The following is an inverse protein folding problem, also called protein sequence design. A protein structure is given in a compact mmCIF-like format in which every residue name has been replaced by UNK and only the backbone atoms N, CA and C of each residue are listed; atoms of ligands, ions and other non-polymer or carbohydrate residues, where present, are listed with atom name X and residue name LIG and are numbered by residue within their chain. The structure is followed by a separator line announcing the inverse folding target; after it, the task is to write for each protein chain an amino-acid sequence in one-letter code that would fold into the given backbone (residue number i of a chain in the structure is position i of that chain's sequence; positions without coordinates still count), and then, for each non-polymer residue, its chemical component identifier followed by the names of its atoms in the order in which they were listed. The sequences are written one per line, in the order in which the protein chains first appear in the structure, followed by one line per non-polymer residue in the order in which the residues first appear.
data_IF_237580515827
#
_entry.id   IF_237580515827
#
_cell.length_a   1.000
_cell.length_b   1.000
_cell.length_c   1.000
_cell.angle_alpha   90.00
_cell.angle_beta   90.00
_cell.angle_gamma   90.00
#
_symmetry.space_group_name_H-M   'P 1'
#
loop_
_entity.id
_entity.type
_entity.pdbx_description
1 polymer ?
#
# COMPACT_ATOMS: atom_id res chain seq x y z
N UNK A 1 15.81 -21.91 64.23
CA UNK A 1 15.55 -22.63 62.78
C UNK A 1 14.39 -21.54 61.88
N UNK A 2 15.06 -20.44 61.29
CA UNK A 2 14.52 -19.38 60.86
C UNK A 2 14.26 -19.68 59.58
N UNK A 3 13.32 -19.51 58.62
CA UNK A 3 12.79 -19.70 57.65
C UNK A 3 12.68 -18.53 56.63
N UNK A 4 13.78 -18.19 56.01
CA UNK A 4 14.21 -17.45 54.99
C UNK A 4 12.76 -17.25 53.68
N UNK A 5 11.38 -16.41 53.82
CA UNK A 5 10.59 -16.16 52.32
C UNK A 5 11.23 -15.26 51.51
N UNK A 6 11.91 -15.86 50.29
CA UNK A 6 12.40 -15.51 49.44
C UNK A 6 11.19 -14.95 48.55
N UNK A 7 11.02 -13.79 48.97
CA UNK A 7 9.73 -13.32 47.72
C UNK A 7 10.36 -13.18 46.45
N UNK A 8 10.00 -13.83 45.37
CA UNK A 8 9.90 -13.65 43.94
C UNK A 8 9.49 -12.26 43.30
N UNK A 9 10.57 -12.15 42.89
CA UNK A 9 9.68 -10.48 41.96
C UNK A 9 9.49 -10.92 41.04
N UNK A 10 8.22 -11.33 40.47
CA UNK A 10 7.63 -11.43 38.99
C UNK A 10 8.01 -9.92 38.52
N UNK A 11 8.78 -9.66 37.76
CA UNK A 11 8.79 -8.50 36.32
C UNK A 11 8.08 -9.03 35.48
N UNK A 12 6.84 -8.61 35.14
CA UNK A 12 6.03 -8.63 34.33
C UNK A 12 6.57 -7.37 33.45
N UNK A 13 7.43 -8.39 32.60
CA UNK A 13 8.13 -7.73 31.09
C UNK A 13 6.96 -7.86 30.11
N UNK A 14 5.83 -6.54 30.49
CA UNK A 14 4.81 -6.52 28.60
C UNK A 14 5.80 -6.92 27.57
N UNK A 15 6.16 -7.34 27.18
CA UNK A 15 6.50 -7.44 25.77
C UNK A 15 5.23 -6.58 24.93
N UNK A 16 5.59 -5.07 25.34
CA UNK A 16 5.23 -4.53 23.76
C UNK A 16 5.20 -5.21 22.33
N UNK A 17 4.30 -6.21 22.41
CA UNK A 17 4.05 -6.57 20.84
C UNK A 17 3.46 -5.52 19.94
N UNK A 18 4.53 -4.64 19.63
CA UNK A 18 4.32 -3.46 18.64
C UNK A 18 3.97 -4.51 17.44
N UNK A 19 2.75 -3.99 16.57
CA UNK A 19 1.88 -4.48 15.59
C UNK A 19 2.94 -3.55 14.26
N UNK A 20 3.78 -4.19 14.02
CA UNK A 20 4.52 -3.48 12.75
C UNK A 20 4.18 -4.26 11.17
N UNK A 21 4.26 -4.07 10.28
CA UNK A 21 3.68 -4.65 9.06
C UNK A 21 5.17 -4.07 8.32
N UNK A 22 5.74 -5.13 7.65
CA UNK A 22 6.62 -4.48 6.71
C UNK A 22 5.84 -4.42 4.79
N UNK A 23 5.96 -3.87 4.38
CA UNK A 23 5.59 -2.61 3.30
C UNK A 23 6.73 -2.58 2.43
N UNK A 24 6.21 -2.33 0.79
CA UNK A 24 7.17 -1.82 -0.07
C UNK A 24 6.10 -0.43 -0.63
N UNK A 25 7.07 0.15 -0.83
CA UNK A 25 6.53 1.25 -1.58
C UNK A 25 7.27 1.74 -2.65
N UNK A 26 6.28 1.23 -3.66
CA UNK A 26 6.73 1.91 -4.84
C UNK A 26 6.40 3.33 -5.61
N UNK A 27 7.73 3.88 -5.67
CA UNK A 27 7.30 5.56 -6.26
C UNK A 27 7.93 5.53 -7.90
N UNK A 28 6.98 6.51 -8.15
CA UNK A 28 7.48 6.45 -9.47
C UNK A 28 7.54 8.14 -9.23
N UNK A 29 9.16 7.65 -9.61
CA UNK A 29 10.29 8.84 -10.10
C UNK A 29 10.76 9.92 -10.58
N UNK A 30 9.28 10.03 -11.61
CA UNK A 30 9.66 11.13 -13.19
C UNK A 30 10.07 12.27 -12.71
N UNK A 31 11.46 13.07 -13.30
CA UNK A 31 11.47 14.63 -12.68
C UNK A 31 12.36 14.71 -11.47
N UNK A 32 12.61 13.18 -10.38
CA UNK A 32 13.12 13.03 -9.77
C UNK A 32 14.45 13.15 -9.69
N UNK A 33 15.79 13.79 -9.38
CA UNK A 33 16.63 13.93 -9.64
C UNK A 33 18.25 12.68 -8.82
N UNK A 34 17.24 12.68 -8.38
CA UNK A 34 17.85 11.38 -6.59
C UNK A 34 16.87 10.78 -6.16
N UNK A 35 16.32 9.39 -5.83
CA UNK A 35 15.29 8.82 -5.06
C UNK A 35 15.95 8.62 -4.05
N UNK A 36 14.88 9.14 -2.98
CA UNK A 36 16.00 8.44 -1.68
C UNK A 36 15.06 8.47 -0.29
N UNK A 37 15.52 7.51 0.58
CA UNK A 37 14.31 8.03 1.90
C UNK A 37 13.96 9.21 2.67
N UNK A 38 14.80 9.98 2.52
CA UNK A 38 14.20 11.48 2.80
C UNK A 38 13.45 12.05 1.98
N UNK A 39 13.76 12.11 0.18
CA UNK A 39 12.85 12.61 -0.28
C UNK A 39 11.19 11.80 -0.20
N UNK A 40 11.11 10.24 -0.10
CA UNK A 40 10.16 9.98 0.32
C UNK A 40 9.53 10.33 1.76
N UNK A 41 10.49 10.43 3.06
CA UNK A 41 9.95 10.91 4.07
C UNK A 41 9.16 12.38 4.12
N UNK A 42 9.62 13.39 3.36
CA UNK A 42 9.21 14.54 3.05
C UNK A 42 7.75 14.36 2.74
N UNK A 43 7.25 13.93 2.02
CA UNK A 43 5.84 13.70 1.58
C UNK A 43 4.61 12.84 2.65
N UNK A 44 5.03 12.85 4.13
CA UNK A 44 4.44 12.58 5.21
C UNK A 44 5.10 12.90 6.44
N UNK A 45 5.85 13.81 6.43
CA UNK A 45 6.70 14.40 7.30
C UNK A 45 7.01 14.07 9.21
N UNK A 46 5.47 14.09 9.16
CA UNK A 46 5.03 13.84 10.62
C UNK A 46 4.66 12.73 11.40
N UNK A 47 4.27 11.72 9.75
CA UNK A 47 3.83 10.19 10.21
C UNK A 47 5.52 9.65 10.64
N UNK A 48 6.41 9.99 9.80
CA UNK A 48 7.70 9.54 9.90
C UNK A 48 8.43 10.29 11.40
N UNK A 49 8.04 11.13 11.75
CA UNK A 49 8.63 11.62 12.72
C UNK A 49 7.74 11.14 14.10
N UNK A 50 6.32 10.84 14.12
CA UNK A 50 5.63 9.69 15.29
C UNK A 50 5.91 8.86 15.23
N UNK A 51 6.56 8.10 14.19
CA UNK A 51 7.18 6.64 14.02
C UNK A 51 6.09 5.73 13.44
N UNK A 52 5.04 6.38 12.78
CA UNK A 52 3.89 5.68 12.31
C UNK A 52 4.25 5.26 10.82
N UNK A 53 5.30 5.71 10.10
CA UNK A 53 6.12 4.81 9.90
C UNK A 53 7.78 5.19 9.99
N UNK A 54 8.82 4.00 10.04
CA UNK A 54 9.72 3.44 9.89
C UNK A 54 10.64 3.05 9.42
N UNK A 55 11.98 2.62 9.68
CA UNK A 55 12.99 2.37 8.75
C UNK A 55 12.62 1.93 7.37
N UNK A 56 12.92 3.40 6.75
CA UNK A 56 13.28 3.34 5.41
C UNK A 56 14.28 2.83 4.85
N UNK A 57 14.48 2.19 3.73
CA UNK A 57 15.99 1.16 2.83
C UNK A 57 14.92 1.32 1.56
N UNK A 58 15.72 2.10 0.69
CA UNK A 58 15.95 2.11 -0.70
C UNK A 58 16.13 0.46 -1.01
N UNK A 59 15.90 -0.40 -1.81
CA UNK A 59 16.30 -1.24 -2.44
C UNK A 59 16.59 -1.49 -3.72
N UNK A 60 15.63 -1.17 -4.46
CA UNK A 60 16.03 -0.80 -5.79
C UNK A 60 15.64 0.74 -6.80
N UNK A 61 16.54 0.96 -8.04
CA UNK A 61 15.69 2.23 -8.99
C UNK A 61 16.31 1.19 -10.05
N UNK A 62 15.11 1.45 -11.13
CA UNK A 62 15.13 1.11 -11.89
C UNK A 62 14.08 2.47 -12.80
N UNK A 63 14.84 2.66 -14.14
CA UNK A 63 14.30 3.97 -14.85
C UNK A 63 13.37 5.12 -13.99
N UNK A 64 12.08 5.24 -13.90
CA UNK A 64 11.75 5.75 -13.76
C UNK A 64 10.72 5.24 -11.98
N UNK A 65 11.00 3.97 -11.32
CA UNK A 65 10.15 3.17 -10.52
C UNK A 65 11.52 2.93 -9.33
N UNK A 66 11.05 3.59 -8.08
CA UNK A 66 12.12 3.23 -7.19
C UNK A 66 11.59 2.94 -5.92
N UNK A 67 12.19 1.41 -5.42
CA UNK A 67 11.24 0.24 -4.59
C UNK A 67 12.09 0.66 -3.03
N UNK A 68 11.21 1.55 -2.33
CA UNK A 68 11.73 1.22 -0.67
C UNK A 68 10.65 0.36 -0.01
N UNK A 69 11.71 -0.27 0.85
CA UNK A 69 10.74 -1.10 2.06
C UNK A 69 10.58 0.15 3.02
N UNK A 70 9.59 -0.06 4.01
CA UNK A 70 9.51 0.38 5.50
C UNK A 70 8.68 -0.47 5.81
N UNK A 71 8.74 -0.23 7.75
CA UNK A 71 7.69 -0.70 8.25
C UNK A 71 6.31 0.27 8.86
N UNK A 72 5.37 0.32 8.85
CA UNK A 72 4.17 0.97 8.85
C UNK A 72 3.71 0.38 10.82
N UNK A 73 3.73 0.94 11.35
CA UNK A 73 2.73 1.07 13.10
C UNK A 73 1.83 1.22 13.02
N UNK A 74 0.82 -0.47 12.98
CA UNK A 74 -0.80 -0.47 13.24
C UNK A 74 -1.29 0.90 14.01
N UNK A 75 -0.76 0.10 15.63
CA UNK A 75 -1.04 0.38 16.59
C UNK A 75 -1.11 2.39 16.57
N UNK A 76 0.09 3.15 15.67
CA UNK A 76 -0.38 4.40 15.61
C UNK A 76 -1.41 4.78 14.37
N UNK A 77 -1.99 3.82 13.63
CA UNK A 77 -3.18 4.31 13.09
C UNK A 77 -4.22 4.21 13.96
N UNK A 78 -5.79 4.88 13.13
CA UNK A 78 -6.70 5.08 13.90
C UNK A 78 -7.33 3.75 14.24
N UNK A 79 -7.76 3.56 15.43
CA UNK A 79 -8.18 2.06 16.05
C UNK A 79 -9.32 1.45 14.93
N UNK A 80 -10.17 2.45 14.31
CA UNK A 80 -11.22 1.92 13.14
C UNK A 80 -10.48 1.40 11.87
N UNK A 81 -8.95 1.33 11.79
CA UNK A 81 -8.16 0.56 10.93
C UNK A 81 -7.74 -0.95 11.00
N UNK A 82 -7.71 -0.96 12.44
CA UNK A 82 -7.01 -2.04 12.88
C UNK A 82 -7.50 -3.60 12.80
N UNK A 83 -9.45 -3.55 12.01
CA UNK A 83 -9.52 -4.84 11.65
C UNK A 83 -9.41 -4.60 9.75
N UNK A 84 -9.32 -3.94 8.95
CA UNK A 84 -8.94 -3.54 8.41
C UNK A 84 -8.43 -4.95 7.09
N UNK A 85 -8.82 -5.40 6.63
CA UNK A 85 -8.53 -6.38 5.37
C UNK A 85 -7.20 -5.64 4.36
N UNK A 86 -6.46 -6.99 4.75
CA UNK A 86 -4.95 -6.33 4.29
C UNK A 86 -4.76 -4.99 2.64
N UNK A 87 -5.44 -5.68 1.52
CA UNK A 87 -6.06 -4.92 0.37
C UNK A 87 -6.30 -3.36 1.11
N UNK A 88 -7.27 -2.81 1.92
CA UNK A 88 -7.85 -2.04 2.38
C UNK A 88 -6.66 -1.25 3.21
N UNK A 89 -5.95 -1.54 3.84
CA UNK A 89 -5.12 -1.57 4.89
C UNK A 89 -3.79 -0.87 4.05
N UNK A 90 -3.09 -1.29 2.86
CA UNK A 90 -2.38 -0.95 2.08
C UNK A 90 -2.86 0.20 1.33
N UNK A 91 -3.92 0.50 0.57
CA UNK A 91 -4.48 1.36 0.00
C UNK A 91 -4.62 2.33 1.11
N UNK A 92 -4.77 2.58 2.18
CA UNK A 92 -5.09 3.33 3.44
C UNK A 92 -3.54 4.09 4.03
N UNK A 93 -2.70 2.84 3.37
CA UNK A 93 -1.11 3.32 4.37
C UNK A 93 -0.69 4.57 2.87
N UNK A 94 -1.53 3.56 1.66
CA UNK A 94 -0.34 4.47 0.65
C UNK A 94 -0.88 6.01 0.38
N UNK A 95 -2.63 6.47 0.82
CA UNK A 95 -2.89 7.73 1.27
C UNK A 95 -2.41 8.25 2.20
N UNK A 96 -2.16 7.34 3.23
CA UNK A 96 -1.59 8.60 4.34
C UNK A 96 0.00 8.86 3.86
N UNK A 97 1.09 8.24 3.45
CA UNK A 97 2.03 8.17 3.00
C UNK A 97 1.93 9.79 1.52
N UNK A 98 0.76 9.93 1.45
CA UNK A 98 0.14 10.89 0.10
C UNK A 98 -0.04 12.49 0.86
N UNK A 99 -0.42 11.95 2.27
CA UNK A 99 -1.30 13.23 2.43
C UNK A 99 -0.71 14.36 2.30
N UNK A 100 0.19 14.39 3.11
CA UNK A 100 1.09 15.50 2.78
C UNK A 100 2.01 16.42 1.66
N UNK A 101 1.61 15.69 0.34
CA UNK A 101 2.07 15.79 -1.03
C UNK A 101 1.23 16.30 -1.63
N UNK A 102 1.51 16.93 -2.57
CA UNK A 102 0.88 17.46 -3.52
C UNK A 102 0.66 16.47 -4.83
N UNK A 103 1.29 15.59 -4.51
CA UNK A 103 0.47 14.05 -6.01
C UNK A 103 0.44 13.10 -5.08
N UNK A 104 -0.23 12.01 -6.38
CA UNK A 104 -0.34 10.45 -5.64
C UNK A 104 1.24 9.69 -6.48
N UNK A 105 2.23 9.96 -6.00
CA UNK A 105 3.52 9.07 -6.69
C UNK A 105 3.98 7.61 -6.20
N UNK A 106 3.11 7.48 -5.05
CA UNK A 106 3.75 5.78 -4.68
C UNK A 106 2.93 5.54 -4.84
N UNK A 107 2.95 3.88 -4.69
CA UNK A 107 1.75 2.79 -4.21
C UNK A 107 2.25 1.75 -3.31
N UNK A 108 1.36 1.27 -2.36
CA UNK A 108 2.28 0.53 -1.33
C UNK A 108 1.47 -0.90 -1.85
N UNK A 109 2.21 -1.50 -1.29
CA UNK A 109 1.99 -3.42 -1.57
C UNK A 109 2.98 -4.44 -0.73
N UNK A 110 2.25 -5.45 -0.19
CA UNK A 110 2.91 -6.33 0.41
C UNK A 110 4.62 -6.43 0.08
N UNK A 111 5.30 -6.70 1.37
CA UNK A 111 6.51 -7.09 0.97
C UNK A 111 6.88 -8.19 0.49
N UNK A 112 5.95 -9.12 0.39
CA UNK A 112 5.97 -10.69 -0.33
C UNK A 112 6.50 -10.85 -1.96
N UNK A 113 5.57 -9.51 -2.74
CA UNK A 113 5.66 -9.02 -4.07
C UNK A 113 7.37 -8.08 -4.43
N UNK A 114 7.97 -8.52 -3.65
CA UNK A 114 9.50 -7.64 -3.91
C UNK A 114 9.35 -8.58 -5.15
N UNK A 115 10.46 -8.18 -6.17
CA UNK A 115 11.13 -9.20 -6.91
C UNK A 115 10.00 -9.35 -8.30
N UNK A 116 8.64 -9.24 -8.38
CA UNK A 116 7.43 -9.41 -9.13
C UNK A 116 7.44 -8.53 -10.21
N UNK A 117 8.33 -7.34 -10.26
CA UNK A 117 8.58 -5.83 -11.27
C UNK A 117 8.62 -6.74 -12.34
N UNK A 118 8.97 -8.05 -12.91
CA UNK A 118 9.13 -8.35 -14.43
C UNK A 118 8.56 -9.42 -14.51
N UNK A 119 7.83 -10.03 -13.21
CA UNK A 119 6.80 -10.92 -13.13
C UNK A 119 5.52 -11.16 -14.10
N UNK A 120 5.02 -12.20 -14.95
CA UNK A 120 3.85 -11.82 -16.14
C UNK A 120 2.92 -12.20 -14.68
N UNK A 121 1.93 -11.03 -14.92
CA UNK A 121 1.25 -11.18 -14.44
C UNK A 121 -0.63 -11.58 -14.86
N UNK A 122 -1.14 -12.42 -14.45
CA UNK A 122 -2.54 -12.87 -15.26
C UNK A 122 -3.59 -12.32 -14.21
N UNK A 123 -3.12 -12.16 -13.17
CA UNK A 123 -4.35 -11.61 -11.88
C UNK A 123 -3.69 -10.91 -11.22
N UNK A 124 -4.50 -9.70 -10.82
CA UNK A 124 -4.41 -8.89 -10.41
C UNK A 124 -5.24 -8.05 -9.36
N UNK A 125 -5.03 -7.49 -8.15
CA UNK A 125 -6.30 -6.82 -6.70
C UNK A 125 -5.63 -5.48 -7.12
N UNK A 126 -6.60 -4.74 -6.75
CA UNK A 126 -6.76 -3.25 -7.07
C UNK A 126 -7.58 -3.00 -5.66
N UNK A 127 -7.42 -2.05 -5.38
CA UNK A 127 -8.27 -0.79 -3.57
C UNK A 127 -8.23 0.31 -4.92
N UNK A 128 -9.73 0.87 -4.76
CA UNK A 128 -10.10 1.83 -5.78
C UNK A 128 -11.83 2.54 -5.04
N UNK A 129 -11.75 3.82 -5.77
CA UNK A 129 -13.14 3.87 -5.27
C UNK A 129 -14.14 2.86 -5.82
N UNK A 130 -15.17 2.83 -4.67
CA UNK A 130 -16.84 2.06 -4.49
C UNK A 130 -17.21 2.86 -5.74
N UNK A 131 -16.99 2.24 -7.47
CA UNK A 131 -18.28 2.73 -8.48
C UNK A 131 -18.80 1.34 -9.16
N UNK A 132 -20.17 1.24 -9.41
CA UNK A 132 -20.91 0.37 -10.18
C UNK A 132 -20.27 0.07 -11.30
N UNK A 133 -19.54 1.17 -11.91
CA UNK A 133 -18.92 0.78 -13.30
C UNK A 133 -17.47 0.50 -13.40
N UNK A 134 -17.12 0.24 -12.14
CA UNK A 134 -15.63 -0.09 -12.29
C UNK A 134 -14.92 -1.60 -12.82
N UNK A 135 -16.06 -2.78 -12.77
CA UNK A 135 -15.13 -3.75 -13.34
C UNK A 135 -16.53 -3.73 -14.53
N UNK A 136 -17.37 -2.74 -15.58
CA UNK A 136 -17.81 -2.72 -16.64
C UNK A 136 -16.46 -2.10 -17.45
N UNK A 137 -16.03 -1.10 -17.02
CA UNK A 137 -14.85 -0.51 -17.49
C UNK A 137 -13.43 -1.28 -17.63
N UNK A 138 -13.20 -1.91 -16.33
CA UNK A 138 -12.20 -2.83 -16.84
C UNK A 138 -12.39 -3.64 -18.21
N UNK A 139 -13.81 -4.34 -18.25
CA UNK A 139 -14.02 -5.68 -19.32
C UNK A 139 -13.95 -5.25 -20.81
N UNK A 140 -14.27 -3.85 -20.54
CA UNK A 140 -14.25 -2.82 -21.87
C UNK A 140 -12.48 -2.23 -22.29
N UNK A 141 -11.66 -2.54 -21.35
CA UNK A 141 -10.06 -1.89 -21.64
C UNK A 141 -10.47 -0.29 -21.16
N UNK A 142 -11.29 -0.18 -20.43
CA UNK A 142 -11.13 1.61 -20.95
C UNK A 142 -10.58 2.16 -19.56
N UNK A 143 -10.15 1.01 -18.72
CA UNK A 143 -9.42 1.53 -17.36
C UNK A 143 -7.74 1.35 -17.48
N UNK A 144 -7.37 0.43 -18.12
CA UNK A 144 -5.68 0.03 -18.52
C UNK A 144 -5.66 0.03 -20.28
N UNK A 145 -5.89 1.27 -20.39
CA UNK A 145 -5.72 1.59 -22.29
C UNK A 145 -5.68 0.55 -23.25
N UNK A 146 -6.84 -0.25 -23.25
CA UNK A 146 -6.80 -1.20 -23.89
C UNK A 146 -6.26 -2.69 -23.94
N UNK A 147 -6.06 -2.90 -22.29
CA UNK A 147 -6.30 -4.24 -21.89
C UNK A 147 -7.33 -4.52 -21.31
N UNK A 148 -8.27 -5.35 -21.69
CA UNK A 148 -9.69 -5.52 -21.13
C UNK A 148 -8.98 -7.05 -20.22
N UNK A 149 -10.33 -6.62 -19.20
CA UNK A 149 -10.26 -7.83 -18.14
C UNK A 149 -10.98 -8.77 -18.52
N UNK A 150 -10.49 -9.81 -18.45
CA UNK A 150 -11.77 -11.52 -18.57
C UNK A 150 -12.74 -11.62 -17.66
N UNK A 151 -12.31 -11.52 -16.60
CA UNK A 151 -13.21 -11.47 -15.66
C UNK A 151 -12.76 -10.13 -14.40
N UNK A 152 -13.85 -9.69 -13.40
CA UNK A 152 -13.72 -8.75 -12.94
C UNK A 152 -14.26 -8.55 -11.72
N UNK A 153 -14.65 -8.76 -9.87
CA UNK A 153 -15.25 -9.01 -9.29
C UNK A 153 -14.72 -7.96 -8.10
N UNK A 154 -15.83 -7.50 -7.72
CA UNK A 154 -16.02 -5.95 -6.85
C UNK A 154 -15.96 -6.68 -5.23
N UNK A 155 -15.21 -6.17 -4.32
CA UNK A 155 -15.96 -6.23 -2.57
C UNK A 155 -15.77 -4.86 -2.13
N UNK A 156 -17.25 -4.44 -1.88
CA UNK A 156 -16.52 -3.13 -0.78
C UNK A 156 -16.47 -3.47 0.60
N UNK A 157 -15.28 -2.09 0.95
CA UNK A 157 -15.30 -2.26 2.62
C UNK A 157 -16.54 -2.32 3.00
N UNK A 158 -16.06 -3.23 4.65
CA UNK A 158 -17.25 -3.88 5.59
C UNK A 158 -18.31 -2.69 6.01
N UNK A 159 -17.46 -1.36 6.28
CA UNK A 159 -17.79 -0.21 6.73
C UNK A 159 -17.23 1.24 5.86
N UNK A 160 -18.41 1.32 4.87
CA UNK A 160 -19.03 2.09 4.19
C UNK A 160 -17.81 3.20 3.69
N UNK A 161 -16.87 3.85 5.02
CA UNK A 161 -15.88 4.36 3.92
C UNK A 161 -14.33 4.25 4.98
N UNK A 162 -13.63 4.50 4.11
CA UNK A 162 -12.02 4.48 4.88
C UNK A 162 -11.43 6.03 4.78
N UNK A 163 -11.45 7.07 5.33
CA UNK A 163 -10.83 8.03 5.69
C UNK A 163 -11.23 8.76 4.50
N UNK A 164 -13.09 8.75 4.80
CA UNK A 164 -14.46 9.02 4.25
C UNK A 164 -14.28 9.20 2.72
N UNK A 165 -14.39 8.29 2.37
CA UNK A 165 -14.17 7.57 0.72
C UNK A 165 -14.26 5.88 1.30
N UNK A 166 -16.00 6.05 0.43
CA UNK A 166 -16.39 4.83 -0.13
C UNK A 166 -14.92 3.86 -0.99
N UNK A 167 -14.72 2.65 -1.12
CA UNK A 167 -13.50 1.71 -1.53
C UNK A 167 -13.75 0.65 -1.88
N UNK A 168 -13.35 -0.02 -2.72
CA UNK A 168 -13.67 -1.43 -2.90
C UNK A 168 -12.59 -2.05 -3.21
N UNK A 169 -12.43 -3.27 -3.20
CA UNK A 169 -11.07 -4.15 -3.47
C UNK A 169 -12.05 -4.94 -4.63
N UNK A 170 -11.23 -5.29 -6.14
CA UNK A 170 -11.31 -5.60 -7.17
C UNK A 170 -10.26 -6.93 -7.52
N UNK A 171 -10.65 -8.12 -7.48
CA UNK A 171 -9.80 -8.70 -8.48
C UNK A 171 -10.43 -8.75 -9.79
N UNK A 172 -9.29 -8.77 -10.69
CA UNK A 172 -9.15 -8.88 -12.23
C UNK A 172 -8.10 -10.29 -12.63
N UNK A 173 -8.79 -10.76 -13.83
CA UNK A 173 -8.21 -11.84 -14.51
C UNK A 173 -8.17 -11.25 -16.03
N UNK A 174 -6.64 -10.80 -16.51
CA UNK A 174 -6.59 -9.99 -17.41
C UNK A 174 -6.18 -10.70 -19.08
N UNK A 175 -6.56 -10.39 -19.88
CA UNK A 175 -6.68 -10.79 -21.19
C UNK A 175 -5.42 -11.01 -21.90
N UNK A 176 -4.34 -9.95 -22.02
CA UNK A 176 -3.07 -10.13 -22.11
C UNK A 176 -2.69 -9.99 -20.16
N UNK A 177 -1.33 -10.65 -20.29
CA UNK A 177 -0.76 -10.64 -18.82
C UNK A 177 0.49 -9.12 -18.91
N UNK A 178 0.35 -8.54 -17.59
CA UNK A 178 1.16 -7.27 -17.66
C UNK A 178 2.10 -7.80 -16.71
N UNK A 179 3.54 -7.35 -16.81
CA UNK A 179 4.41 -6.85 -15.92
C UNK A 179 3.84 -6.20 -14.69
N UNK A 180 4.49 -6.64 -13.54
CA UNK A 180 4.65 -5.49 -12.24
C UNK A 180 4.53 -4.44 -12.66
N UNK A 181 5.68 -3.90 -13.65
CA UNK A 181 5.95 -2.42 -13.97
C UNK A 181 5.14 -1.73 -14.45
N UNK A 182 4.55 -3.02 -15.61
CA UNK A 182 3.16 -1.86 -16.53
C UNK A 182 1.77 -1.76 -15.75
N UNK A 183 1.39 -2.80 -14.80
CA UNK A 183 0.54 -2.70 -13.49
C UNK A 183 0.97 -1.08 -12.83
N UNK A 184 1.99 -0.84 -12.37
CA UNK A 184 2.41 0.21 -11.51
C UNK A 184 2.36 1.74 -11.79
N UNK A 185 2.79 1.39 -13.46
CA UNK A 185 2.95 2.41 -14.57
C UNK A 185 1.49 2.76 -15.07
N UNK A 186 0.74 2.40 -15.02
CA UNK A 186 -0.95 2.16 -15.67
C UNK A 186 -1.77 2.70 -13.88
N UNK A 187 -1.00 2.35 -13.12
CA UNK A 187 -1.74 2.67 -11.55
C UNK A 187 -1.23 3.96 -11.70
N UNK A 188 0.04 4.44 -11.48
CA UNK A 188 0.77 5.69 -11.41
C UNK A 188 -0.26 6.97 -12.71
N UNK A 189 -0.36 6.43 -13.77
CA UNK A 189 -0.99 7.52 -14.65
C UNK A 189 -2.69 7.71 -13.91
N UNK A 190 -3.40 6.33 -13.55
CA UNK A 190 -4.41 6.39 -12.67
C UNK A 190 -4.88 7.33 -11.62
N UNK A 191 -3.18 7.80 -10.63
CA UNK A 191 -2.87 8.68 -9.88
C UNK A 191 -2.92 9.57 -10.05
N UNK A 192 -2.48 10.36 -11.56
CA UNK A 192 -1.77 11.05 -11.99
C UNK A 192 -2.82 12.82 -11.68
N UNK A 193 -1.82 13.91 -11.42
CA UNK A 193 -2.54 15.07 -11.14
C UNK A 193 -2.99 15.08 -9.55
N UNK A 194 -3.71 14.14 -9.01
CA UNK A 194 -4.34 13.92 -7.92
C UNK A 194 -3.36 13.96 -6.58
N UNK A 195 -4.29 14.73 -5.73
CA UNK A 195 -3.60 15.37 -4.44
C UNK A 195 -3.46 13.85 -3.23
N UNK A 196 -4.52 13.06 -3.57
CA UNK A 196 -5.02 12.15 -2.90
C UNK A 196 -5.37 10.82 -3.85
N UNK A 197 -4.23 9.73 -3.27
CA UNK A 197 -4.46 8.36 -4.07
C UNK A 197 -5.48 8.06 -4.32
N UNK A 198 -6.38 7.37 -5.47
CA UNK A 198 -7.47 6.69 -5.79
C UNK A 198 -7.02 5.27 -5.93
N UNK A 199 -6.46 5.56 -6.21
CA UNK A 199 -5.96 3.72 -6.28
C UNK A 199 -5.18 3.08 -5.97
N UNK A 200 -4.69 1.86 -5.53
CA UNK A 200 -3.45 0.97 -4.95
C UNK A 200 -3.63 -0.26 -5.79
N UNK A 201 -2.69 -1.22 -6.07
CA UNK A 201 -2.86 -2.08 -6.57
C UNK A 201 -1.42 -3.33 -6.46
N UNK A 202 -1.62 -4.27 -6.65
CA UNK A 202 -0.28 -5.60 -6.84
C UNK A 202 -0.86 -6.91 -7.65
N UNK A 203 0.37 -7.27 -8.09
CA UNK A 203 -0.54 -8.32 -8.91
C UNK A 203 -0.87 -10.00 -7.54
N UNK A 204 -2.28 -10.27 -8.32
CA UNK A 204 -2.49 -11.39 -7.16
C UNK A 204 -1.94 -12.67 -7.65
N UNK A 205 -1.93 -13.89 -6.51
CA UNK A 205 -1.54 -15.17 -6.67
C UNK A 205 -2.96 -15.86 -7.20
#
# INVERSE_FOLDING_TARGET
MMQLKVVAFMALIWVVSCNFHDILIVQNTYGVAVPSCEQLQRRSQKRWNTGTFNKCVMLETDGYISIFSANVDVDKLSRSYHDLREPFMYWLVNRILNLEARSCETLVVPMRHYGLLDAQLKRIQLVGLDKDSFCVRAKLGLFFLDIPAQECFGVSAPDQTIHHVSVANFVMELAPSLTGRQLFSLLFAQNDGMRNCRYNGYGAE
#
